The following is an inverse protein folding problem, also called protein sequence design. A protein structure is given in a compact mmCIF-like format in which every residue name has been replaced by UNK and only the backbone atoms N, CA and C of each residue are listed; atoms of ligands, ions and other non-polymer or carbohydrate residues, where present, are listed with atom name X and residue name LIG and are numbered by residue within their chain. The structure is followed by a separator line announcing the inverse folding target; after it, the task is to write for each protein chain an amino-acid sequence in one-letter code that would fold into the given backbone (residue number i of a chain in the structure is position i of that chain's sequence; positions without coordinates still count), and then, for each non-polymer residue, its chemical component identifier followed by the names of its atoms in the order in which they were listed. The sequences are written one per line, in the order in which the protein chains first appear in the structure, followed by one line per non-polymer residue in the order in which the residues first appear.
data_IF_529357911977
#
_entry.id   IF_529357911977
#
_cell.length_a   1.000
_cell.length_b   1.000
_cell.length_c   1.000
_cell.angle_alpha   90.00
_cell.angle_beta   90.00
_cell.angle_gamma   90.00
#
_symmetry.space_group_name_H-M   'P 1'
#
loop_
_entity.id
_entity.type
_entity.pdbx_description
1 polymer ?
#
# COMPACT_ATOMS: atom_id res chain seq x y z
N UNK A 1 23.46 0.10 -11.02
CA UNK A 1 23.09 0.20 -10.21
C UNK A 1 21.97 1.80 -9.76
N UNK A 2 21.12 1.55 -10.71
CA UNK A 2 19.77 2.24 -10.13
C UNK A 2 18.75 2.18 -9.39
N UNK A 3 18.65 3.18 -8.23
CA UNK A 3 18.54 3.34 -7.13
C UNK A 3 16.84 3.23 -7.50
N UNK A 4 16.12 1.68 -7.40
CA UNK A 4 14.20 1.74 -7.86
C UNK A 4 14.00 2.50 -6.97
N UNK A 5 13.73 3.74 -6.28
CA UNK A 5 12.82 4.29 -5.96
C UNK A 5 11.62 3.45 -5.32
N UNK A 6 11.57 3.40 -4.10
CA UNK A 6 10.45 3.24 -3.29
C UNK A 6 9.19 4.14 -3.55
N UNK A 7 8.66 4.31 -4.22
CA UNK A 7 7.65 4.98 -4.25
C UNK A 7 6.72 4.17 -3.62
N UNK A 8 6.96 4.91 -2.46
CA UNK A 8 5.37 4.97 -1.43
C UNK A 8 4.60 5.25 -2.53
N UNK A 9 3.77 4.61 -1.52
CA UNK A 9 1.81 4.85 -2.39
C UNK A 9 1.84 6.17 -1.49
N UNK A 10 2.07 7.19 -1.93
CA UNK A 10 1.98 7.96 -0.90
C UNK A 10 -0.10 8.48 -0.54
N UNK A 11 -0.60 7.22 0.03
CA UNK A 11 -1.94 7.24 -0.18
C UNK A 11 -2.21 8.80 1.43
N UNK A 12 -1.67 9.57 0.69
CA UNK A 12 -1.76 10.76 1.73
C UNK A 12 -3.30 11.62 1.31
N UNK A 13 -3.97 11.69 0.87
CA UNK A 13 -5.42 12.54 0.52
C UNK A 13 -6.66 11.78 1.67
N UNK A 14 -6.55 11.64 2.29
CA UNK A 14 -8.15 11.43 3.43
C UNK A 14 -7.71 12.55 4.29
N UNK A 15 -7.44 13.48 3.98
CA UNK A 15 -7.22 15.17 4.84
C UNK A 15 -7.68 16.39 4.72
N UNK A 16 -8.21 15.67 3.69
CA UNK A 16 -9.68 16.66 2.81
C UNK A 16 -11.21 16.44 3.42
N UNK A 17 -10.95 15.30 4.06
CA UNK A 17 -12.56 15.96 4.60
C UNK A 17 -12.58 16.69 5.81
N UNK A 18 -12.13 17.63 5.92
CA UNK A 18 -11.95 18.88 6.78
C UNK A 18 -13.45 19.63 6.03
N UNK A 19 -14.43 19.47 6.64
CA UNK A 19 -15.87 20.16 6.59
C UNK A 19 -15.64 21.28 6.60
N UNK A 20 -15.94 22.13 5.51
CA UNK A 20 -15.51 23.69 5.66
C UNK A 20 -16.44 24.32 6.67
N UNK A 21 -15.62 24.29 7.83
CA UNK A 21 -16.49 25.50 8.25
C UNK A 21 -16.37 27.41 8.21
N UNK A 22 -16.81 27.73 7.14
CA UNK A 22 -17.11 28.98 7.58
C UNK A 22 -17.33 29.38 9.10
N UNK A 23 -16.71 30.13 9.12
CA UNK A 23 -16.16 30.52 10.61
C UNK A 23 -17.85 31.28 11.32
N UNK A 24 -18.36 30.79 12.09
CA UNK A 24 -19.23 31.58 12.04
C UNK A 24 -18.82 32.74 13.51
N UNK A 25 -19.11 33.91 12.67
CA UNK A 25 -18.38 34.57 13.34
C UNK A 25 -19.18 35.37 14.81
N UNK A 26 -18.44 35.67 16.44
CA UNK A 26 -18.93 35.97 17.17
C UNK A 26 -19.93 37.72 16.84
N UNK A 27 -21.19 37.44 17.10
CA UNK A 27 -21.79 38.86 16.56
C UNK A 27 -22.48 39.31 18.38
N UNK A 28 -22.40 40.77 18.84
CA UNK A 28 -22.69 40.88 19.75
C UNK A 28 -23.69 40.89 20.81
N UNK A 29 -24.15 41.34 22.00
CA UNK A 29 -25.23 40.31 22.82
C UNK A 29 -26.83 41.10 22.33
N UNK A 30 -27.62 40.29 23.66
CA UNK A 30 -29.31 39.72 22.54
C UNK A 30 -30.26 41.16 22.79
N UNK A 31 -30.82 41.29 21.66
CA UNK A 31 -32.48 41.60 21.80
C UNK A 31 -33.13 41.51 21.27
N UNK A 32 -34.38 41.05 22.53
CA UNK A 32 -34.93 39.93 22.43
C UNK A 32 -36.68 40.37 21.83
N UNK A 33 -37.28 38.81 21.58
CA UNK A 33 -38.82 39.77 20.82
C UNK A 33 -39.14 39.36 19.25
N UNK A 34 -38.44 39.55 18.52
CA UNK A 34 -38.71 39.49 17.04
C UNK A 34 -37.32 38.48 15.95
N UNK A 35 -36.36 38.19 16.59
CA UNK A 35 -34.97 37.52 15.93
C UNK A 35 -35.39 36.32 15.76
N UNK A 36 -35.93 35.37 16.66
CA UNK A 36 -35.89 33.44 17.02
C UNK A 36 -36.62 33.16 15.51
N UNK A 37 -37.15 33.81 14.88
CA UNK A 37 -37.74 33.00 13.39
C UNK A 37 -36.62 32.95 12.49
N UNK A 38 -36.43 34.24 12.48
CA UNK A 38 -35.10 34.14 11.28
C UNK A 38 -34.26 33.51 11.47
N UNK A 39 -33.77 33.19 12.89
CA UNK A 39 -32.26 32.82 13.13
C UNK A 39 -32.31 31.13 13.02
N UNK A 40 -33.31 30.43 13.20
CA UNK A 40 -33.97 29.12 12.98
C UNK A 40 -33.72 28.76 11.40
N UNK A 41 -34.36 29.81 10.38
CA UNK A 41 -34.27 29.68 9.15
C UNK A 41 -33.26 29.44 8.64
N UNK A 42 -32.56 30.52 9.33
CA UNK A 42 -30.95 30.66 8.71
C UNK A 42 -30.10 29.42 9.16
N UNK A 43 -30.68 28.99 10.10
CA UNK A 43 -29.64 27.82 10.59
C UNK A 43 -30.13 26.45 9.70
N UNK A 44 -31.35 26.63 9.77
CA UNK A 44 -32.68 25.29 8.35
C UNK A 44 -31.63 25.45 7.40
N UNK A 45 -31.37 27.07 6.40
CA UNK A 45 -30.99 26.57 4.98
C UNK A 45 -29.35 26.25 5.66
N UNK A 46 -28.16 26.63 6.35
CA UNK A 46 -27.00 26.17 6.42
C UNK A 46 -26.54 24.85 6.91
N UNK A 47 -27.95 24.30 7.65
CA UNK A 47 -27.52 22.65 7.52
C UNK A 47 -27.89 21.65 6.40
N UNK A 48 -29.04 22.69 5.22
CA UNK A 48 -29.15 21.91 3.85
C UNK A 48 -27.76 22.06 3.25
N UNK A 49 -27.02 23.11 3.20
CA UNK A 49 -26.24 23.02 2.69
C UNK A 49 -25.09 22.47 2.82
N UNK A 50 -25.13 21.89 4.42
CA UNK A 50 -24.38 20.80 4.89
C UNK A 50 -24.57 19.51 4.44
N UNK A 51 -25.92 19.22 4.18
CA UNK A 51 -25.86 17.74 3.88
C UNK A 51 -25.51 17.58 2.28
N UNK A 52 -25.45 18.67 1.39
CA UNK A 52 -25.17 18.66 0.59
C UNK A 52 -23.99 18.91 -0.22
N UNK A 53 -22.96 19.20 0.99
CA UNK A 53 -21.68 19.19 0.76
C UNK A 53 -20.70 17.66 1.13
N UNK A 54 -21.60 17.09 2.20
CA UNK A 54 -21.44 15.91 2.45
C UNK A 54 -21.62 14.74 1.27
N UNK A 55 -22.58 14.94 0.45
CA UNK A 55 -22.81 14.07 -0.66
C UNK A 55 -22.04 14.51 -1.78
N UNK A 56 -21.37 15.79 -2.12
CA UNK A 56 -20.66 15.95 -3.50
C UNK A 56 -19.39 15.21 -2.85
N UNK A 57 -18.62 15.20 -1.66
CA UNK A 57 -17.64 14.93 -0.85
C UNK A 57 -17.55 13.56 -1.09
N UNK A 58 -18.73 13.14 -0.74
CA UNK A 58 -18.47 11.19 -1.07
C UNK A 58 -18.34 10.91 -2.48
N UNK A 59 -19.05 11.87 -3.03
CA UNK A 59 -18.68 11.36 -4.92
C UNK A 59 -17.56 11.53 -5.25
N UNK A 60 -17.06 12.74 -4.94
CA UNK A 60 -15.56 12.99 -5.18
C UNK A 60 -14.46 11.73 -4.65
N UNK A 61 -14.66 11.24 -3.27
CA UNK A 61 -13.89 10.33 -2.79
C UNK A 61 -14.01 9.41 -3.54
N UNK A 62 -15.66 8.47 -4.58
CA UNK A 62 -15.59 7.28 -4.96
C UNK A 62 -14.80 7.37 -6.00
N UNK A 63 -15.12 8.54 -7.08
CA UNK A 63 -14.42 9.20 -8.41
C UNK A 63 -12.85 8.87 -8.21
N UNK A 64 -11.82 9.42 -7.07
CA UNK A 64 -10.54 9.60 -6.66
C UNK A 64 -10.02 8.13 -6.40
N UNK A 65 -11.14 7.36 -5.87
CA UNK A 65 -10.60 5.80 -5.28
C UNK A 65 -10.86 5.37 -6.65
N UNK A 66 -11.68 5.45 -7.55
CA UNK A 66 -11.53 4.42 -9.05
C UNK A 66 -10.42 4.79 -9.74
N UNK A 67 -10.20 6.02 -9.77
CA UNK A 67 -9.01 6.52 -10.46
C UNK A 67 -7.91 6.16 -10.21
N UNK A 68 -7.60 6.08 -8.97
CA UNK A 68 -6.52 5.11 -7.86
C UNK A 68 -6.37 4.03 -8.32
N UNK A 69 -7.60 3.23 -8.09
CA UNK A 69 -7.63 1.81 -8.51
C UNK A 69 -6.92 1.24 -9.89
N UNK A 70 -7.88 2.07 -10.69
CA UNK A 70 -7.24 1.97 -12.52
C UNK A 70 -5.58 2.07 -12.63
N UNK A 71 -4.92 3.62 -11.91
CA UNK A 71 -3.90 3.49 -12.47
C UNK A 71 -3.08 2.35 -11.60
N UNK A 72 -3.47 2.01 -9.92
CA UNK A 72 -2.35 1.07 -9.77
C UNK A 72 -2.29 -0.38 -10.30
N UNK A 73 -3.44 -0.96 -11.29
CA UNK A 73 -3.65 -1.74 -12.02
C UNK A 73 -2.94 -1.86 -13.18
N UNK A 74 -2.88 -0.46 -13.94
CA UNK A 74 -2.49 -0.63 -14.74
C UNK A 74 -0.48 -0.65 -14.53
N UNK A 75 -0.01 0.01 -13.44
CA UNK A 75 1.55 0.53 -12.96
C UNK A 75 1.90 -1.38 -12.83
N UNK A 76 0.72 -1.97 -12.41
CA UNK A 76 0.94 -3.68 -11.91
C UNK A 76 1.57 -4.06 -13.14
N UNK A 77 0.59 -3.85 -14.00
CA UNK A 77 0.23 -4.60 -15.35
C UNK A 77 1.81 -4.47 -16.04
N UNK A 78 2.22 -3.14 -16.46
CA UNK A 78 3.18 -2.72 -16.35
C UNK A 78 4.88 -3.54 -15.89
N UNK A 79 4.73 -3.49 -14.60
CA UNK A 79 5.57 -4.27 -13.66
C UNK A 79 5.69 -5.22 -14.68
N UNK A 80 4.65 -6.14 -13.94
CA UNK A 80 5.16 -7.64 -14.28
C UNK A 80 5.08 -7.97 -15.58
N UNK A 81 4.80 -7.48 -17.04
CA UNK A 81 5.08 -6.89 -18.20
C UNK A 81 6.81 -6.98 -18.60
N UNK A 82 7.49 -5.90 -17.39
CA UNK A 82 8.74 -5.41 -18.05
C UNK A 82 9.69 -6.78 -16.96
N UNK A 83 8.71 -7.41 -16.07
CA UNK A 83 9.52 -8.19 -15.20
C UNK A 83 9.78 -9.41 -15.88
N UNK A 84 8.55 -9.62 -16.75
CA UNK A 84 8.47 -11.06 -17.61
C UNK A 84 9.60 -10.80 -18.77
N UNK A 85 10.10 -9.85 -19.98
CA UNK A 85 10.53 -9.68 -20.79
C UNK A 85 11.77 -9.46 -20.24
N UNK A 86 12.26 -8.97 -18.85
CA UNK A 86 14.05 -8.96 -18.25
C UNK A 86 14.02 -10.20 -17.83
N UNK A 87 13.15 -11.44 -17.68
CA UNK A 87 13.31 -12.45 -17.44
C UNK A 87 13.77 -13.67 -18.62
N UNK A 88 13.08 -13.50 -19.81
CA UNK A 88 13.06 -13.71 -20.90
C UNK A 88 14.91 -13.75 -21.58
N UNK A 89 15.24 -12.11 -21.50
CA UNK A 89 16.33 -11.84 -21.79
C UNK A 89 17.68 -12.30 -21.17
N UNK A 90 17.54 -12.71 -19.78
CA UNK A 90 18.61 -12.99 -18.93
C UNK A 90 18.71 -14.76 -19.39
N UNK A 91 17.10 -15.51 -19.33
CA UNK A 91 17.48 -16.44 -19.91
C UNK A 91 18.02 -16.71 -21.26
N UNK A 92 17.82 -15.93 -22.26
CA UNK A 92 18.47 -16.04 -23.52
C UNK A 92 19.94 -15.97 -23.44
N UNK A 93 20.20 -14.97 -22.24
CA UNK A 93 21.64 -14.91 -22.24
C UNK A 93 22.66 -15.98 -21.60
N UNK A 94 21.60 -16.53 -20.85
CA UNK A 94 22.60 -17.86 -19.61
C UNK A 94 22.23 -18.60 -20.86
N UNK A 95 21.45 -19.17 -21.50
CA UNK A 95 21.65 -20.17 -22.77
C UNK A 95 22.66 -20.09 -23.54
N UNK A 96 23.13 -19.25 -24.27
CA UNK A 96 24.00 -18.46 -24.88
C UNK A 96 24.99 -18.62 -24.20
N UNK A 97 25.48 -18.05 -23.15
CA UNK A 97 26.52 -18.61 -22.75
C UNK A 97 27.14 -19.98 -22.30
N UNK A 98 25.95 -20.98 -21.77
CA UNK A 98 26.14 -22.50 -21.99
C UNK A 98 26.94 -22.88 -23.00
N UNK A 99 26.03 -22.87 -24.24
CA UNK A 99 26.33 -23.06 -25.30
C UNK A 99 27.83 -22.86 -25.85
N UNK A 100 28.30 -21.48 -25.09
CA UNK A 100 29.81 -21.02 -25.83
C UNK A 100 30.55 -22.51 -24.82
N UNK A 101 30.02 -22.60 -23.45
CA UNK A 101 30.90 -23.27 -22.57
C UNK A 101 31.08 -24.56 -23.54
N UNK A 102 29.88 -25.23 -23.99
CA UNK A 102 29.63 -26.70 -24.64
C UNK A 102 30.72 -26.80 -25.98
N UNK A 103 30.68 -25.77 -26.22
CA UNK A 103 31.52 -25.67 -27.67
C UNK A 103 33.16 -25.69 -27.12
N UNK A 104 33.44 -25.35 -26.10
CA UNK A 104 35.07 -25.51 -25.93
C UNK A 104 35.16 -27.01 -25.18
N UNK A 105 34.52 -27.64 -24.59
CA UNK A 105 34.32 -28.62 -24.18
C UNK A 105 35.01 -30.09 -25.02
N UNK A 106 36.20 -30.12 -25.21
CA UNK A 106 37.13 -31.06 -26.30
C UNK A 106 36.89 -32.61 -25.59
N UNK A 107 36.24 -32.63 -24.74
CA UNK A 107 36.50 -34.43 -23.83
C UNK A 107 35.15 -34.38 -23.32
N UNK A 108 34.81 -35.64 -24.05
CA UNK A 108 33.80 -36.21 -23.26
C UNK A 108 33.29 -36.09 -21.76
N UNK A 109 34.26 -36.54 -20.71
CA UNK A 109 33.97 -36.31 -19.74
C UNK A 109 34.26 -34.49 -19.15
N UNK A 110 34.38 -33.55 -19.96
CA UNK A 110 34.17 -32.64 -19.91
C UNK A 110 32.90 -32.03 -20.30
N UNK A 111 32.66 -32.45 -21.32
CA UNK A 111 30.83 -32.34 -22.09
C UNK A 111 29.70 -32.85 -20.54
N UNK A 112 30.61 -34.04 -20.24
CA UNK A 112 29.68 -34.74 -18.72
C UNK A 112 29.60 -33.59 -18.11
N UNK A 113 30.70 -32.96 -17.43
CA UNK A 113 30.39 -32.06 -16.17
C UNK A 113 30.10 -30.97 -16.30
N UNK A 114 29.90 -30.23 -17.57
CA UNK A 114 29.43 -28.83 -18.46
C UNK A 114 27.80 -29.58 -17.90
N UNK A 115 27.13 -30.71 -18.66
CA UNK A 115 25.77 -30.81 -18.62
C UNK A 115 25.01 -31.11 -17.09
N UNK A 116 26.02 -31.42 -16.13
CA UNK A 116 25.60 -31.74 -15.09
C UNK A 116 25.78 -30.77 -14.11
N UNK A 117 26.91 -29.54 -14.68
CA UNK A 117 26.64 -28.16 -13.68
C UNK A 117 25.74 -27.40 -14.95
N UNK A 118 24.67 -27.45 -16.13
CA UNK A 118 23.81 -26.74 -16.31
C UNK A 118 22.61 -27.28 -15.83
N UNK A 119 22.53 -28.39 -15.40
CA UNK A 119 21.74 -28.88 -14.94
C UNK A 119 20.81 -28.41 -13.21
N UNK A 120 22.54 -28.29 -12.92
CA UNK A 120 22.46 -27.77 -11.33
C UNK A 120 22.33 -26.04 -11.14
N UNK A 121 22.36 -25.21 -12.55
CA UNK A 121 22.19 -24.06 -12.51
C UNK A 121 20.92 -23.96 -12.82
N UNK A 122 20.18 -24.60 -13.45
CA UNK A 122 18.92 -24.50 -14.23
C UNK A 122 17.60 -24.61 -12.83
N UNK A 123 18.51 -26.17 -12.01
CA UNK A 123 18.11 -26.17 -10.83
C UNK A 123 17.74 -24.82 -9.86
N UNK A 124 19.10 -24.07 -9.72
CA UNK A 124 19.48 -23.52 -8.47
C UNK A 124 18.45 -21.95 -9.28
N UNK A 125 18.05 -21.58 -10.50
CA UNK A 125 17.47 -20.44 -11.07
C UNK A 125 16.59 -20.57 -11.13
N UNK A 126 15.39 -21.74 -10.82
CA UNK A 126 14.33 -22.22 -11.09
C UNK A 126 13.66 -22.33 -9.20
N UNK A 127 14.57 -23.01 -8.26
CA UNK A 127 14.27 -22.42 -6.91
C UNK A 127 14.37 -21.19 -6.64
N UNK A 128 15.29 -20.46 -7.03
CA UNK A 128 15.02 -18.82 -7.09
C UNK A 128 14.22 -18.38 -7.19
N UNK A 129 13.88 -18.48 -8.57
CA UNK A 129 12.43 -18.07 -9.06
C UNK A 129 11.58 -17.97 -8.58
N UNK A 130 10.80 -19.46 -8.46
CA UNK A 130 9.83 -19.56 -7.59
C UNK A 130 9.72 -19.55 -6.23
N UNK A 131 10.80 -19.42 -5.53
CA UNK A 131 10.94 -18.56 -3.61
C UNK A 131 10.81 -16.86 -3.82
N UNK A 132 11.50 -16.35 -5.14
CA UNK A 132 11.05 -15.06 -5.61
C UNK A 132 9.64 -14.68 -5.37
N UNK A 133 8.93 -15.57 -6.27
CA UNK A 133 7.86 -15.55 -7.13
C UNK A 133 6.48 -15.59 -6.11
N UNK A 134 6.79 -16.60 -5.49
CA UNK A 134 6.10 -16.63 -4.13
C UNK A 134 5.88 -15.46 -3.07
N UNK A 135 7.10 -14.80 -3.03
CA UNK A 135 7.13 -13.76 -1.70
C UNK A 135 6.90 -12.21 -2.52
N UNK A 136 6.39 -11.85 -4.15
CA UNK A 136 6.18 -11.33 -4.28
C UNK A 136 4.56 -11.16 -4.42
N UNK A 137 3.70 -12.76 -4.70
CA UNK A 137 2.51 -12.75 -4.67
C UNK A 137 2.26 -12.47 -3.04
N UNK A 138 2.63 -13.21 -2.38
CA UNK A 138 2.07 -12.98 -1.18
C UNK A 138 2.16 -11.26 -0.87
N UNK A 139 3.82 -10.53 -1.15
CA UNK A 139 3.39 -9.40 -0.67
C UNK A 139 2.12 -8.37 -1.37
N UNK A 140 1.88 -8.87 -2.53
CA UNK A 140 1.16 -8.40 -3.25
C UNK A 140 -0.38 -8.35 -2.87
N UNK A 141 -0.84 -9.72 -2.28
CA UNK A 141 -1.90 -10.66 -1.74
C UNK A 141 -2.16 -9.65 -0.49
N UNK A 142 -1.13 -9.59 0.20
CA UNK A 142 -0.82 -8.69 1.85
C UNK A 142 -1.31 -7.27 1.57
N UNK A 143 -0.98 -6.91 0.61
CA UNK A 143 -0.69 -5.40 0.37
C UNK A 143 -2.32 -5.19 -0.06
N UNK A 144 -2.80 -5.61 -0.87
CA UNK A 144 -4.44 -5.74 -1.22
C UNK A 144 -5.29 -6.14 -0.01
N UNK A 145 -5.28 -6.61 0.59
CA UNK A 145 -5.86 -7.18 1.99
C UNK A 145 -5.59 -5.98 2.71
N UNK A 146 -4.42 -5.28 3.00
CA UNK A 146 -4.14 -3.96 3.57
C UNK A 146 -4.93 -2.61 3.34
N UNK A 147 -5.02 -2.35 2.17
CA UNK A 147 -5.71 -1.17 1.29
C UNK A 147 -7.12 -1.53 1.50
N UNK A 148 -7.60 -3.16 1.54
CA UNK A 148 -9.28 -3.32 1.00
C UNK A 148 -9.72 -3.14 2.75
N UNK A 149 -8.81 -3.28 4.07
CA UNK A 149 -9.25 -3.46 5.25
C UNK A 149 -8.78 -1.84 5.43
N UNK A 150 -8.20 -0.80 5.24
CA UNK A 150 -7.78 0.56 5.04
C UNK A 150 -8.81 1.35 4.81
N UNK A 151 -9.34 0.71 3.51
CA UNK A 151 -10.39 1.67 3.00
C UNK A 151 -12.18 1.09 3.61
N UNK A 152 -12.24 -0.02 4.14
CA UNK A 152 -13.02 -0.27 4.86
C UNK A 152 -13.46 0.47 6.39
N UNK A 153 -12.06 0.35 6.47
CA UNK A 153 -11.98 0.94 8.28
C UNK A 153 -12.56 2.57 7.85
N UNK A 154 -11.97 3.51 6.61
CA UNK A 154 -12.49 4.61 6.65
C UNK A 154 -14.03 5.29 6.22
N UNK A 155 -13.96 3.77 5.54
CA UNK A 155 -15.61 4.01 4.60
C UNK A 155 -16.95 3.98 6.05
N UNK A 156 -16.41 3.20 7.02
CA UNK A 156 -17.28 3.12 8.70
C UNK A 156 -16.77 4.45 9.39
N UNK A 157 -15.74 4.68 9.02
CA UNK A 157 -15.54 5.67 10.26
C UNK A 157 -16.28 7.66 9.73
N UNK A 158 -16.50 7.38 8.25
CA UNK A 158 -17.15 8.53 7.50
C UNK A 158 -18.86 8.47 7.79
N UNK A 159 -19.23 6.88 7.08
CA UNK A 159 -20.91 6.54 8.22
C UNK A 159 -20.92 6.88 9.36
N UNK A 160 -19.94 6.78 10.01
CA UNK A 160 -20.61 7.24 11.66
C UNK A 160 -20.47 8.47 12.34
N UNK A 161 -19.28 9.06 11.07
CA UNK A 161 -19.26 10.70 11.83
C UNK A 161 -20.42 11.44 10.83
N UNK A 162 -21.15 10.90 9.82
CA UNK A 162 -22.30 11.34 8.84
C UNK A 162 -23.46 11.22 10.26
N UNK A 163 -23.67 10.09 10.19
CA UNK A 163 -24.89 9.43 11.48
C UNK A 163 -24.88 10.64 12.66
N UNK A 164 -23.50 11.03 13.09
CA UNK A 164 -23.30 11.92 14.33
C UNK A 164 -23.66 13.15 13.96
N UNK A 165 -23.13 13.66 12.66
CA UNK A 165 -23.49 14.97 12.40
C UNK A 165 -25.05 15.22 11.52
N UNK A 166 -25.46 13.77 11.17
CA UNK A 166 -27.40 14.51 11.31
C UNK A 166 -28.01 14.22 12.54
N UNK A 167 -27.60 13.33 13.32
CA UNK A 167 -27.89 13.25 15.33
C UNK A 167 -27.79 14.89 15.80
N UNK A 168 -26.07 15.56 15.42
CA UNK A 168 -25.90 17.16 15.75
C UNK A 168 -27.04 18.46 15.56
N UNK A 169 -27.76 17.80 13.80
CA UNK A 169 -28.36 18.91 12.85
C UNK A 169 -29.70 18.76 13.72
N UNK A 170 -30.21 17.55 13.90
CA UNK A 170 -31.93 17.31 14.28
C UNK A 170 -31.80 17.83 16.01
N UNK A 171 -30.81 17.38 16.48
CA UNK A 171 -30.73 17.99 18.12
C UNK A 171 -30.90 19.23 18.00
N UNK A 172 -30.32 20.34 17.11
CA UNK A 172 -30.22 21.60 16.97
C UNK A 172 -31.64 22.05 16.14
N UNK A 173 -32.16 21.53 15.29
CA UNK A 173 -33.84 21.39 15.03
C UNK A 173 -34.50 21.46 16.12
N UNK A 174 -34.98 20.45 16.87
CA UNK A 174 -35.28 20.50 17.81
C UNK A 174 -35.27 21.26 18.86
N UNK A 175 -34.13 21.76 19.66
CA UNK A 175 -33.46 22.74 20.55
C UNK A 175 -34.43 23.50 20.21
N UNK A 176 -34.11 24.43 18.55
CA UNK A 176 -34.53 25.19 18.30
C UNK A 176 -36.38 25.57 18.44
N UNK A 177 -36.82 24.66 18.09
CA UNK A 177 -38.10 24.32 18.53
C UNK A 177 -38.88 24.18 19.44
N UNK A 178 -38.03 23.83 20.53
CA UNK A 178 -38.42 23.90 22.10
C UNK A 178 -37.96 25.67 22.75
N UNK A 179 -37.67 26.48 21.67
CA UNK A 179 -37.47 27.46 22.62
C UNK A 179 -35.70 27.73 22.95
N UNK A 180 -35.11 27.04 23.48
CA UNK A 180 -33.78 27.16 23.92
C UNK A 180 -32.70 28.37 23.32
N UNK A 181 -32.59 28.74 24.20
CA UNK A 181 -31.75 30.00 23.62
C UNK A 181 -30.50 29.96 22.18
N UNK A 182 -30.30 30.63 22.02
CA UNK A 182 -29.45 30.93 20.47
C UNK A 182 -28.01 30.53 20.95
N UNK A 183 -27.52 31.42 21.78
CA UNK A 183 -26.24 31.04 22.06
C UNK A 183 -26.17 29.30 22.44
N UNK A 184 -27.12 28.74 23.43
CA UNK A 184 -27.24 27.64 24.28
C UNK A 184 -26.91 26.64 22.68
N UNK A 185 -28.08 26.77 21.80
CA UNK A 185 -28.41 25.82 21.03
C UNK A 185 -26.88 25.72 19.97
N UNK A 186 -26.30 27.04 19.49
CA UNK A 186 -24.92 27.00 18.49
C UNK A 186 -23.81 26.53 19.74
N UNK A 187 -23.43 26.51 20.76
CA UNK A 187 -22.51 25.86 21.34
C UNK A 187 -22.83 24.61 21.39
N UNK A 188 -24.21 23.73 21.99
CA UNK A 188 -24.28 22.65 21.41
C UNK A 188 -23.94 21.97 19.95
N UNK A 189 -24.75 22.23 19.22
CA UNK A 189 -24.45 21.99 17.77
C UNK A 189 -22.63 21.93 17.56
N UNK A 190 -22.33 22.84 17.79
CA UNK A 190 -20.76 23.59 17.82
C UNK A 190 -19.77 22.41 18.37
N UNK A 191 -20.28 21.63 19.72
CA UNK A 191 -19.27 21.03 20.21
C UNK A 191 -19.57 19.68 19.60
N UNK A 192 -21.26 19.08 19.69
CA UNK A 192 -21.54 18.06 18.85
C UNK A 192 -20.72 17.87 17.59
N UNK A 193 -20.55 18.64 16.57
CA UNK A 193 -19.64 18.60 15.04
C UNK A 193 -18.62 18.35 15.70
N UNK A 194 -17.54 18.99 16.65
CA UNK A 194 -16.20 19.23 17.00
C UNK A 194 -16.01 17.79 17.30
N UNK A 195 -16.83 16.70 18.19
CA UNK A 195 -16.70 15.40 18.45
C UNK A 195 -16.53 14.35 17.59
N UNK A 196 -17.62 14.74 16.77
CA UNK A 196 -17.99 13.92 15.56
C UNK A 196 -16.14 14.08 14.21
N UNK A 197 -15.74 15.60 14.58
CA UNK A 197 -14.69 15.71 13.69
C UNK A 197 -13.31 14.65 14.04
N UNK A 198 -13.27 15.12 15.55
CA UNK A 198 -12.07 14.49 16.39
C UNK A 198 -12.04 13.25 16.04
N UNK A 199 -13.62 12.21 16.55
CA UNK A 199 -13.66 11.29 16.24
C UNK A 199 -13.35 10.31 14.81
N UNK A 200 -13.71 10.88 13.23
CA UNK A 200 -13.42 10.88 12.26
C UNK A 200 -12.23 10.70 12.16
N UNK A 201 -11.12 12.13 13.09
CA UNK A 201 -10.10 12.32 12.81
C UNK A 201 -9.04 10.93 13.30
N UNK A 202 -9.28 10.41 14.77
CA UNK A 202 -8.51 9.62 15.06
C UNK A 202 -9.02 8.51 14.39
N UNK A 203 -10.24 7.89 13.94
CA UNK A 203 -10.56 6.48 13.36
C UNK A 203 -9.59 6.46 12.09
N UNK A 204 -9.38 7.63 11.11
CA UNK A 204 -9.05 7.49 9.79
C UNK A 204 -7.35 7.46 10.10
N UNK A 205 -6.47 8.26 11.32
CA UNK A 205 -5.46 7.81 11.75
C UNK A 205 -4.99 6.71 12.21
N UNK A 206 -5.84 6.12 13.01
CA UNK A 206 -5.58 4.64 13.53
C UNK A 206 -5.68 3.53 11.98
N UNK A 207 -6.49 4.28 11.58
CA UNK A 207 -6.26 2.92 10.44
C UNK A 207 -5.29 3.12 8.45
N UNK A 208 -4.98 4.32 9.15
CA UNK A 208 -3.33 4.93 8.73
C UNK A 208 -2.47 3.91 9.08
N UNK A 209 -2.72 3.88 10.32
CA UNK A 209 -1.25 3.56 11.04
C UNK A 209 -0.80 2.18 11.16
N UNK A 210 -2.41 1.28 11.34
CA UNK A 210 -2.18 0.21 11.04
C UNK A 210 -1.96 -0.25 9.65
N UNK A 211 -2.14 -0.05 8.56
CA UNK A 211 -1.66 -0.15 7.29
C UNK A 211 -0.03 0.26 7.66
N UNK A 212 0.61 1.35 7.87
CA UNK A 212 1.67 1.72 8.02
C UNK A 212 2.49 0.03 8.45
N UNK A 213 2.09 0.24 9.58
CA UNK A 213 2.70 -1.00 10.51
C UNK A 213 2.66 -2.55 9.67
N UNK A 214 1.58 -2.98 9.03
CA UNK A 214 0.67 -3.70 8.33
C UNK A 214 2.52 -3.63 6.71
N UNK A 215 1.85 -3.12 6.61
CA UNK A 215 3.42 -2.55 5.17
C UNK A 215 4.70 -2.64 5.72
N UNK A 216 4.96 -2.36 6.65
CA UNK A 216 6.00 -2.57 7.48
C UNK A 216 6.70 -3.89 7.48
N UNK A 217 5.74 -4.48 8.06
CA UNK A 217 6.17 -5.87 8.06
C UNK A 217 5.98 -6.56 6.61
N UNK A 218 5.14 -6.66 5.88
CA UNK A 218 5.06 -7.27 4.36
C UNK A 218 6.45 -6.99 3.54
N UNK A 219 6.65 -5.70 3.52
CA UNK A 219 8.59 -5.13 2.88
C UNK A 219 9.40 -6.25 4.10
N UNK A 220 9.57 -5.93 4.61
CA UNK A 220 10.79 -6.74 5.57
C UNK A 220 10.58 -7.89 5.20
N UNK A 221 9.93 -8.97 5.53
CA UNK A 221 9.69 -10.58 5.04
C UNK A 221 9.87 -10.61 3.58
N UNK A 222 9.18 -9.40 2.92
CA UNK A 222 9.91 -10.13 0.73
C UNK A 222 11.11 -9.61 1.05
N UNK A 223 11.75 -8.91 1.91
CA UNK A 223 13.36 -8.46 1.74
C UNK A 223 13.89 -9.51 2.35
N UNK A 224 14.28 -10.04 3.45
CA UNK A 224 14.39 -11.37 4.04
C UNK A 224 14.26 -12.58 2.82
N UNK A 225 13.06 -13.01 2.65
CA UNK A 225 13.05 -13.85 1.38
C UNK A 225 13.94 -13.72 -0.10
N UNK A 226 14.20 -12.57 -0.05
CA UNK A 226 14.95 -12.14 -1.27
C UNK A 226 16.61 -12.43 -1.36
N UNK A 227 16.87 -12.14 0.42
CA UNK A 227 18.02 -12.33 0.57
C UNK A 227 18.25 -13.67 0.89
N UNK A 228 17.64 -14.45 1.36
CA UNK A 228 17.85 -16.08 1.26
C UNK A 228 17.92 -16.54 0.09
N UNK A 229 16.63 -16.23 -0.83
CA UNK A 229 16.76 -16.83 -2.06
C UNK A 229 18.21 -16.72 -2.67
N UNK A 230 18.77 -15.33 -2.49
CA UNK A 230 19.70 -14.98 -3.25
C UNK A 230 21.07 -15.94 -2.66
N UNK A 231 21.48 -15.78 -1.24
CA UNK A 231 22.38 -17.07 -0.57
C UNK A 231 22.28 -18.09 -0.99
N UNK A 232 20.82 -19.12 -0.59
CA UNK A 232 20.78 -20.04 -1.26
C UNK A 232 20.98 -20.10 -2.81
N UNK A 233 20.84 -19.28 -3.64
CA UNK A 233 21.43 -19.79 -5.31
C UNK A 233 22.84 -19.39 -5.04
N UNK A 234 23.26 -18.25 -4.71
CA UNK A 234 25.07 -18.28 -4.88
C UNK A 234 25.51 -19.78 -3.97
N UNK A 235 25.34 -20.02 -2.61
CA UNK A 235 25.82 -21.33 -2.57
C UNK A 235 26.06 -22.69 -3.43
N UNK A 236 24.90 -22.75 -4.17
CA UNK A 236 23.93 -23.65 -4.61
C UNK A 236 25.27 -23.46 -6.62
N UNK A 237 25.18 -21.97 -7.17
CA UNK A 237 26.18 -21.68 -7.84
C UNK A 237 27.43 -22.08 -7.69
N UNK A 238 28.11 -22.37 -6.06
CA UNK A 238 29.09 -22.25 -5.87
C UNK A 238 29.75 -23.83 -5.94
N UNK A 239 28.72 -24.43 -4.95
CA UNK A 239 28.89 -25.78 -4.69
C UNK A 239 28.98 -26.58 -6.34
N UNK A 240 28.21 -26.07 -7.36
CA UNK A 240 27.83 -26.68 -8.67
C UNK A 240 29.46 -25.94 -9.87
N UNK A 241 30.23 -25.07 -9.66
CA UNK A 241 31.23 -24.78 -9.71
C UNK A 241 32.46 -25.70 -9.32
N UNK A 242 32.69 -25.48 -7.60
CA UNK A 242 33.19 -26.91 -7.66
C UNK A 242 33.48 -27.96 -8.15
N UNK A 243 32.04 -28.51 -8.17
CA UNK A 243 32.41 -29.73 -8.76
C UNK A 243 32.20 -29.65 -10.52
N UNK A 244 32.79 -28.62 -11.24
CA UNK A 244 32.68 -28.64 -12.61
C UNK A 244 34.62 -28.36 -12.48
N UNK A 245 34.91 -27.54 -11.58
CA UNK A 245 36.72 -27.53 -11.35
C UNK A 245 37.06 -28.40 -10.97
N UNK A 246 36.82 -29.72 -10.10
CA UNK A 246 37.14 -30.74 -10.11
C UNK A 246 37.36 -31.89 -11.75
N UNK A 247 36.11 -31.81 -12.26
CA UNK A 247 36.14 -32.56 -13.52
C UNK A 247 36.95 -31.77 -14.49
N UNK A 248 37.64 -30.49 -14.40
CA UNK A 248 38.35 -29.89 -15.27
C UNK A 248 40.04 -30.48 -14.70
N UNK A 249 40.22 -31.23 -14.14
CA UNK A 249 41.58 -31.84 -13.55
C UNK A 249 42.13 -30.47 -12.72
N UNK A 250 41.11 -29.14 -12.21
CA UNK A 250 41.83 -28.18 -11.76
C UNK A 250 41.73 -28.53 -9.99
N UNK A 251 42.25 -29.43 -9.48
CA UNK A 251 42.25 -29.47 -7.95
C UNK A 251 42.94 -28.69 -7.30
N UNK A 252 42.48 -27.84 -6.56
CA UNK A 252 43.38 -27.09 -5.28
C UNK A 252 44.66 -27.80 -5.11
N UNK A 253 45.76 -27.40 -5.00
CA UNK A 253 47.22 -27.55 -4.59
C UNK A 253 47.40 -27.12 -3.57
N UNK A 254 46.84 -28.14 -2.77
CA UNK A 254 46.55 -28.45 -0.89
C UNK A 254 45.96 -30.06 -0.71
N UNK A 255 46.87 -30.61 -0.10
CA UNK A 255 48.29 -30.75 0.41
C UNK A 255 48.67 -31.86 0.10
N UNK A 256 49.81 -32.44 0.07
CA UNK A 256 50.88 -33.58 0.70
C UNK A 256 52.29 -33.15 0.58
N UNK A 257 52.84 -33.30 1.72
CA UNK A 257 54.16 -33.28 2.24
C UNK A 257 54.87 -34.98 1.55
N UNK A 258 56.50 -34.77 1.40
CA UNK A 258 57.47 -36.16 1.69
C UNK A 258 58.06 -36.09 0.34
N UNK A 259 59.14 -35.62 0.72
CA UNK A 259 61.09 -36.19 1.06
C UNK A 259 61.81 -35.17 1.42
#
# INVERSE_FOLDING_TARGET
MKRITNSLVAIATAASFIFPMGLIAQTPPADQSSGATNVCTLLAGRLTKIDQAMTERELKLSQHRTERESKLQERRQSREAELASRRTERDTKLTERLAQLQGRANTDERKTALTAFQESLQDALTTRRSTVDGALTAYKTGLDQSIAARKAAIDTAIAAAKTAYRTAIDKAKAGCAAGKDKRTARQDLRASLQAARSSLKTSVQSARDAFKTTHESLVTARKSTFESAKDNFRSAVEAAKASLKTAFGESSSETDETE
#
